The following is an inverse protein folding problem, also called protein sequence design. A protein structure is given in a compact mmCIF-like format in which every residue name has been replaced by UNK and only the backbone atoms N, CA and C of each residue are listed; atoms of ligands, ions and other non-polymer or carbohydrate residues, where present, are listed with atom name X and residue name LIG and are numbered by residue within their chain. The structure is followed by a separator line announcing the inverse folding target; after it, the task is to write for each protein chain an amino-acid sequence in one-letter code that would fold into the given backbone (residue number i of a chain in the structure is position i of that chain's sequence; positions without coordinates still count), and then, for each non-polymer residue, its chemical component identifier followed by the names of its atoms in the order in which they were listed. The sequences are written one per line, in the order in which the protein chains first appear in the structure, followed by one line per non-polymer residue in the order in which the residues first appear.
data_IF_170206731477
#
_entry.id   IF_170206731477
#
_cell.length_a   1.000
_cell.length_b   1.000
_cell.length_c   1.000
_cell.angle_alpha   90.00
_cell.angle_beta   90.00
_cell.angle_gamma   90.00
#
_symmetry.space_group_name_H-M   'P 1'
#
loop_
_entity.id
_entity.type
_entity.pdbx_description
1 polymer ?
#
# COMPACT_ATOMS: atom_id res chain seq x y z
N UNK A 1 -25.85 -15.72 -15.68
CA UNK A 1 -25.53 -16.64 -14.35
C UNK A 1 -23.82 -16.27 -14.70
N UNK A 2 -24.01 -15.33 -13.35
CA UNK A 2 -22.36 -15.06 -13.20
C UNK A 2 -21.83 -15.62 -11.96
N UNK A 3 -20.58 -16.42 -12.16
CA UNK A 3 -19.88 -17.12 -11.43
C UNK A 3 -19.18 -15.97 -10.42
N UNK A 4 -19.35 -16.03 -9.12
CA UNK A 4 -18.85 -15.27 -8.48
C UNK A 4 -17.04 -16.06 -7.96
N UNK A 5 -16.35 -15.57 -8.61
CA UNK A 5 -14.90 -15.94 -8.43
C UNK A 5 -14.10 -14.93 -7.16
N UNK A 6 -14.67 -15.43 -5.75
CA UNK A 6 -13.56 -14.93 -4.89
C UNK A 6 -11.95 -15.27 -5.47
N UNK A 7 -11.15 -14.04 -5.17
CA UNK A 7 -9.74 -14.38 -4.94
C UNK A 7 -9.03 -13.67 -3.82
N UNK A 8 -8.48 -14.60 -2.91
CA UNK A 8 -8.30 -13.83 -1.90
C UNK A 8 -6.70 -13.18 -1.77
N UNK A 9 -7.03 -11.59 -1.40
CA UNK A 9 -5.42 -10.92 -1.47
C UNK A 9 -5.03 -10.23 -0.73
N UNK A 10 -3.78 -10.47 -0.44
CA UNK A 10 -2.57 -9.94 0.79
C UNK A 10 -2.18 -8.66 0.15
N UNK A 11 -1.95 -7.33 0.87
CA UNK A 11 -1.36 -6.37 0.41
C UNK A 11 0.00 -6.46 0.69
N UNK A 12 0.69 -6.05 -0.20
CA UNK A 12 2.24 -6.57 0.05
C UNK A 12 3.49 -5.37 -0.48
N UNK A 13 4.41 -5.06 0.62
CA UNK A 13 5.33 -4.23 -0.06
C UNK A 13 6.55 -4.94 -1.05
N UNK A 14 7.41 -4.85 -1.75
CA UNK A 14 8.49 -5.22 -2.23
C UNK A 14 9.63 -4.29 -1.59
N UNK A 15 10.80 -4.86 -1.98
CA UNK A 15 12.04 -4.01 -2.13
C UNK A 15 12.22 -3.51 -3.44
N UNK A 16 12.60 -2.31 -3.29
CA UNK A 16 13.00 -1.08 -4.17
C UNK A 16 14.49 -1.18 -4.41
N UNK A 17 15.22 -0.95 -5.74
CA UNK A 17 16.51 -1.29 -5.56
C UNK A 17 16.99 0.69 -6.31
N UNK A 18 17.88 1.25 -5.25
CA UNK A 18 17.56 2.53 -5.88
C UNK A 18 19.21 3.12 -5.92
N UNK A 19 19.73 3.85 -6.58
CA UNK A 19 21.32 4.44 -6.47
C UNK A 19 21.08 5.73 -5.36
N UNK A 20 21.71 5.65 -4.47
CA UNK A 20 22.15 6.59 -3.84
C UNK A 20 22.16 8.02 -4.47
N UNK A 21 21.27 9.05 -3.47
CA UNK A 21 20.97 10.20 -3.77
C UNK A 21 19.69 10.25 -4.28
N UNK A 22 19.40 9.10 -4.80
CA UNK A 22 17.80 9.50 -5.57
C UNK A 22 16.90 8.73 -4.61
N UNK A 23 15.51 9.70 -4.65
CA UNK A 23 14.59 9.51 -4.04
C UNK A 23 13.69 8.10 -4.17
N UNK A 24 13.89 6.98 -3.38
CA UNK A 24 12.79 5.33 -3.19
C UNK A 24 11.64 5.93 -2.74
N UNK A 25 10.37 5.08 -3.73
CA UNK A 25 9.26 5.24 -3.11
C UNK A 25 8.92 3.39 -3.12
N UNK A 26 8.23 3.64 -2.31
CA UNK A 26 7.42 2.10 -1.61
C UNK A 26 6.31 2.30 -1.81
N UNK A 27 5.52 0.80 -2.27
CA UNK A 27 4.48 0.91 -3.47
C UNK A 27 3.26 -0.39 -2.06
N UNK A 28 1.86 0.39 -1.95
CA UNK A 28 1.73 -0.90 -1.05
C UNK A 28 1.01 -1.80 -2.68
N UNK A 29 1.46 -3.14 -3.07
CA UNK A 29 1.20 -3.49 -4.25
C UNK A 29 -0.50 -4.18 -3.55
N UNK A 30 -1.63 -3.74 -4.29
CA UNK A 30 -3.12 -4.52 -4.16
C UNK A 30 -3.25 -4.89 -5.52
N UNK A 31 -4.16 -5.51 -5.91
CA UNK A 31 -5.03 -5.74 -7.21
C UNK A 31 -6.14 -4.75 -7.40
N UNK A 32 -5.57 -4.58 -8.73
CA UNK A 32 -6.56 -3.18 -9.20
C UNK A 32 -7.89 -3.17 -8.94
N UNK A 33 -8.60 -4.76 -9.07
CA UNK A 33 -10.14 -4.82 -8.61
C UNK A 33 -10.49 -4.10 -7.42
N UNK A 34 -9.62 -3.94 -6.04
CA UNK A 34 -9.97 -3.47 -4.61
C UNK A 34 -9.36 -2.62 -4.98
N UNK A 35 -8.59 -1.55 -5.62
CA UNK A 35 -7.98 -0.47 -5.19
C UNK A 35 -8.86 0.49 -4.97
N UNK A 36 -9.88 0.65 -5.58
CA UNK A 36 -11.26 1.73 -5.35
C UNK A 36 -12.14 1.29 -3.83
N UNK A 37 -11.87 0.43 -3.31
CA UNK A 37 -12.43 -0.20 -1.96
C UNK A 37 -11.52 -0.13 -0.79
N UNK A 38 -10.33 -0.26 -1.12
CA UNK A 38 -9.30 0.46 -0.07
C UNK A 38 -8.73 1.84 0.48
N UNK A 39 -8.54 1.87 1.94
CA UNK A 39 -7.93 3.50 2.19
C UNK A 39 -6.76 2.85 2.77
N UNK A 40 -5.88 3.59 2.65
CA UNK A 40 -4.53 4.16 3.04
C UNK A 40 -4.43 4.19 4.34
N UNK A 41 -3.99 3.47 5.32
CA UNK A 41 -3.91 4.04 6.74
C UNK A 41 -2.50 4.32 7.25
N UNK A 42 -1.48 3.42 7.09
CA UNK A 42 -0.01 3.96 7.82
C UNK A 42 0.37 3.36 6.96
N UNK A 43 2.17 3.26 7.38
CA UNK A 43 3.32 2.32 7.08
C UNK A 43 3.59 1.89 8.20
N UNK A 44 3.95 0.84 8.63
CA UNK A 44 5.04 -0.14 9.61
C UNK A 44 5.71 -0.45 8.94
N UNK A 45 7.02 -0.14 10.20
CA UNK A 45 8.02 -0.31 10.12
C UNK A 45 8.81 -1.65 10.74
N UNK A 46 9.45 -2.45 10.34
CA UNK A 46 9.74 -3.54 11.33
C UNK A 46 10.64 -3.12 12.72
N UNK A 47 10.92 -1.34 13.23
CA UNK A 47 11.13 -1.00 14.33
C UNK A 47 10.26 -0.91 15.27
N UNK A 48 8.86 -1.12 14.37
CA UNK A 48 7.43 -0.95 14.94
C UNK A 48 7.23 0.96 14.93
N UNK A 49 8.15 1.57 13.80
CA UNK A 49 7.65 2.92 13.84
C UNK A 49 6.37 2.86 13.20
N UNK A 50 5.56 3.77 13.06
CA UNK A 50 3.99 3.92 12.63
C UNK A 50 4.24 5.18 11.54
N UNK A 51 4.23 5.14 10.25
CA UNK A 51 4.40 6.43 9.70
C UNK A 51 3.25 6.94 8.80
N UNK A 52 2.19 7.80 9.30
CA UNK A 52 0.56 7.94 8.95
C UNK A 52 0.77 9.34 7.93
N UNK A 53 0.09 9.05 6.79
CA UNK A 53 0.09 10.78 6.21
C UNK A 53 -0.48 12.13 6.91
N UNK A 54 0.71 12.99 6.99
CA UNK A 54 0.56 13.48 7.76
C UNK A 54 -0.86 14.86 7.42
N UNK A 55 -1.19 14.65 6.30
CA UNK A 55 -2.76 15.18 5.81
C UNK A 55 -3.80 15.08 6.83
N UNK A 56 -4.17 15.95 7.85
CA UNK A 56 -5.02 16.20 8.41
C UNK A 56 -6.16 16.01 7.19
N UNK A 57 -7.16 15.29 7.30
CA UNK A 57 -8.24 14.77 6.66
C UNK A 57 -8.90 16.48 6.27
N UNK A 58 -8.43 16.72 5.02
CA UNK A 58 -8.84 18.26 4.51
C UNK A 58 -10.20 17.88 3.84
N UNK A 59 -11.05 18.43 4.88
CA UNK A 59 -12.72 18.98 4.62
C UNK A 59 -12.93 19.95 3.36
#
# INVERSE_FOLDING_TARGET
MESLVQHPYKPQVYDEFVIAGNTAVFRCSVPSFVRDFLEFLAWIRDDGTIITSGLEKGE
#
